data_IF_605624666679
#
_entry.id   IF_605624666679
#
_cell.length_a   1.000
_cell.length_b   1.000
_cell.length_c   1.000
_cell.angle_alpha   90.00
_cell.angle_beta   90.00
_cell.angle_gamma   90.00
#
_symmetry.space_group_name_H-M   'P 1'
#
loop_
_entity.id
_entity.type
_entity.pdbx_description
1 polymer ?
#
# COMPACT_ATOMS: atom_id res chain seq x y z
N UNK A 1 19.18 -17.56 -18.26
CA UNK A 1 19.92 -16.56 -16.68
C UNK A 1 19.20 -15.69 -16.52
N UNK A 2 18.17 -15.51 -16.10
CA UNK A 2 17.08 -14.40 -15.32
C UNK A 2 18.19 -13.96 -14.05
N UNK A 3 18.57 -12.22 -15.07
CA UNK A 3 19.64 -11.70 -14.11
C UNK A 3 19.17 -10.70 -12.85
N UNK A 4 18.52 -11.27 -11.60
CA UNK A 4 18.97 -11.05 -10.56
C UNK A 4 18.62 -9.49 -9.89
N UNK A 5 17.59 -9.10 -10.74
CA UNK A 5 17.55 -7.09 -10.16
C UNK A 5 16.40 -6.83 -10.53
N UNK A 6 15.25 -7.57 -10.68
CA UNK A 6 13.55 -7.25 -10.44
C UNK A 6 12.95 -7.78 -8.99
N UNK A 7 12.65 -6.55 -8.43
CA UNK A 7 12.01 -6.62 -7.66
C UNK A 7 10.62 -5.72 -7.36
N UNK A 8 9.69 -5.79 -7.91
CA UNK A 8 8.98 -4.72 -8.53
C UNK A 8 8.50 -5.02 -6.81
N UNK A 9 8.33 -4.02 -5.65
CA UNK A 9 7.84 -3.32 -4.31
C UNK A 9 7.22 -2.91 -4.85
N UNK A 10 5.41 -3.25 -4.97
CA UNK A 10 4.50 -2.76 -4.84
C UNK A 10 4.21 -2.17 -3.61
N UNK A 11 4.11 -0.82 -3.26
CA UNK A 11 3.35 0.00 -2.40
C UNK A 11 2.00 0.30 -2.46
N UNK A 12 0.46 -0.55 -1.85
CA UNK A 12 -0.42 -0.39 -2.18
C UNK A 12 -1.20 0.87 -1.85
N UNK A 13 -0.99 1.50 -1.25
CA UNK A 13 -2.10 2.96 -0.53
C UNK A 13 -0.91 4.42 -0.84
N UNK A 14 -0.37 5.05 -1.50
CA UNK A 14 0.22 6.15 -1.70
C UNK A 14 -0.33 7.64 -2.22
N UNK A 15 -0.27 8.65 -1.72
CA UNK A 15 -0.30 9.90 -2.02
C UNK A 15 1.26 10.28 -2.58
N UNK A 16 0.90 11.26 -3.74
CA UNK A 16 2.47 11.31 -4.75
C UNK A 16 3.42 11.70 -3.87
N UNK A 17 3.46 12.04 -2.68
CA UNK A 17 4.47 12.45 -1.78
C UNK A 17 5.05 11.08 -1.30
N UNK A 18 4.33 10.28 -0.71
CA UNK A 18 5.43 8.89 -0.15
C UNK A 18 5.54 8.52 -1.30
N UNK A 19 4.79 8.40 -2.27
CA UNK A 19 5.36 7.72 -3.27
C UNK A 19 7.01 8.10 -3.82
N UNK A 20 7.03 9.42 -4.11
CA UNK A 20 8.39 9.79 -4.62
C UNK A 20 9.71 9.48 -3.38
N UNK A 21 8.71 10.18 -1.78
CA UNK A 21 10.12 9.74 -1.17
C UNK A 21 10.42 8.48 -1.00
N UNK A 22 10.02 7.14 -0.90
CA UNK A 22 10.09 5.36 -0.74
C UNK A 22 10.28 5.51 -1.69
N UNK A 23 10.42 5.51 -2.92
CA UNK A 23 11.04 5.23 -4.93
C UNK A 23 12.29 6.23 -4.89
N UNK A 24 12.90 6.98 -4.11
CA UNK A 24 14.22 7.74 -3.77
C UNK A 24 15.04 6.71 -3.00
N UNK A 25 14.46 6.59 -1.82
CA UNK A 25 14.86 5.37 -1.11
C UNK A 25 15.35 3.95 -1.07
N UNK A 26 14.58 3.62 -2.64
CA UNK A 26 14.29 2.33 -2.79
C UNK A 26 15.31 2.32 -4.29
N UNK A 27 15.51 3.25 -5.04
CA UNK A 27 16.26 3.86 -6.13
C UNK A 27 17.89 3.50 -6.00
N UNK A 28 18.21 4.18 -4.49
CA UNK A 28 19.34 4.55 -3.34
C UNK A 28 19.85 2.92 -3.78
N UNK A 29 19.00 1.85 -3.32
CA UNK A 29 19.18 0.52 -3.05
C UNK A 29 19.19 -0.31 -4.79
N UNK A 30 19.77 0.31 -5.70
CA UNK A 30 19.32 -0.09 -7.11
C UNK A 30 18.30 -0.92 -7.15
N UNK A 31 17.27 -1.09 -6.27
CA UNK A 31 15.69 -1.22 -6.87
C UNK A 31 14.81 -0.46 -7.50
N UNK A 32 13.92 -0.86 -8.67
CA UNK A 32 13.26 -0.20 -9.10
C UNK A 32 11.87 -0.76 -8.34
N UNK A 33 10.69 0.86 -8.23
CA UNK A 33 9.29 0.06 -7.59
C UNK A 33 8.50 1.35 -8.48
N UNK A 34 6.82 0.54 -8.99
CA UNK A 34 6.37 1.40 -9.54
C UNK A 34 5.01 1.35 -8.42
N UNK A 35 4.31 2.66 -8.80
CA UNK A 35 2.96 2.80 -7.44
C UNK A 35 1.80 2.43 -8.75
N UNK A 36 1.31 1.03 -8.12
CA UNK A 36 0.20 0.32 -8.78
C UNK A 36 -1.33 0.86 -8.20
N UNK A 37 -1.19 1.79 -7.41
CA UNK A 37 -2.67 2.69 -7.14
C UNK A 37 -2.52 3.16 -5.43
N UNK A 38 -3.54 3.98 -5.43
CA UNK A 38 -3.73 4.20 -3.80
C UNK A 38 -5.20 4.31 -3.34
N UNK A 39 -5.19 4.69 -2.64
CA UNK A 39 -6.29 4.87 -1.36
C UNK A 39 -6.42 5.04 -0.29
N UNK A 40 -6.90 5.06 1.03
CA UNK A 40 -6.95 5.61 2.30
C UNK A 40 -7.02 4.32 3.43
N UNK A 41 -6.52 4.79 4.50
CA UNK A 41 -6.49 3.75 5.85
C UNK A 41 -7.41 4.79 7.25
N UNK A 42 -8.52 3.80 7.57
CA UNK A 42 -8.89 4.22 8.69
C UNK A 42 -8.34 3.27 9.88
N UNK A 43 -7.70 3.88 10.56
CA UNK A 43 -6.94 2.77 11.86
C UNK A 43 -7.78 3.78 12.72
N UNK A 44 -8.31 2.84 13.71
CA UNK A 44 -8.90 3.43 15.06
C UNK A 44 -7.97 1.84 16.43
N UNK A 45 -6.68 2.78 16.87
CA UNK A 45 -6.08 1.83 17.63
C UNK A 45 -7.08 1.37 18.89
N UNK A 46 -7.69 2.52 19.61
CA UNK A 46 -9.07 1.49 20.53
C UNK A 46 -9.60 0.64 20.76
N UNK A 47 -10.34 0.58 19.33
CA UNK A 47 -11.21 -0.61 18.42
C UNK A 47 -10.40 -1.30 18.13
N UNK A 48 -9.18 -1.45 17.90
CA UNK A 48 -8.28 -2.36 17.76
C UNK A 48 -8.76 -2.85 15.84
N UNK A 49 -9.49 -1.48 14.99
CA UNK A 49 -9.69 -1.86 13.66
C UNK A 49 -8.79 -1.25 12.83
N UNK A 50 -8.95 -1.70 11.25
CA UNK A 50 -8.06 -0.88 10.47
C UNK A 50 -9.05 -1.36 9.32
N UNK A 51 -9.61 -0.53 8.47
CA UNK A 51 -10.24 -0.13 7.29
C UNK A 51 -9.50 0.41 5.86
N UNK A 52 -9.03 0.11 4.88
CA UNK A 52 -8.89 0.36 3.51
C UNK A 52 -9.86 0.75 2.69
N UNK A 53 -9.84 1.97 2.10
CA UNK A 53 -10.85 2.44 1.29
C UNK A 53 -10.70 3.22 0.58
N UNK A 54 -11.12 3.33 -1.12
CA UNK A 54 -11.06 4.83 -1.64
C UNK A 54 -10.14 4.54 -2.63
N UNK A 55 -9.70 5.87 -2.77
CA UNK A 55 -8.44 6.07 -4.22
C UNK A 55 -7.60 7.39 -4.20
N UNK A 56 -6.87 6.89 -4.61
CA UNK A 56 -5.64 7.86 -5.54
C UNK A 56 -6.06 8.94 -6.29
N UNK A 57 -6.14 10.03 -6.41
CA UNK A 57 -6.70 10.91 -7.66
C UNK A 57 -5.69 10.96 -8.72
N UNK A 58 -4.21 10.57 -8.38
CA UNK A 58 -3.36 10.59 -9.23
C UNK A 58 -2.92 9.17 -9.92
N UNK A 59 -3.08 8.06 -8.58
CA UNK A 59 -2.69 6.93 -9.43
C UNK A 59 -3.70 5.85 -9.38
N UNK A 60 -5.25 6.47 -9.27
CA UNK A 60 -6.52 5.72 -9.24
C UNK A 60 -6.16 4.40 -8.24
N UNK A 61 -7.54 3.82 -8.05
CA UNK A 61 -7.77 2.79 -6.94
C UNK A 61 -7.13 1.53 -7.16
N UNK A 62 -5.90 1.40 -6.09
CA UNK A 62 -5.35 0.06 -5.22
C UNK A 62 -5.99 -1.13 -5.32
N UNK A 63 -5.29 -2.44 -5.10
CA UNK A 63 -6.19 -3.52 -4.80
C UNK A 63 -5.89 -3.45 -3.37
N UNK A 64 -7.39 -2.98 -3.08
CA UNK A 64 -7.61 -2.81 -1.20
C UNK A 64 -6.94 -4.26 -0.36
N UNK A 65 -7.31 -5.55 -1.04
CA UNK A 65 -6.93 -6.72 -0.51
C UNK A 65 -5.87 -7.23 -0.24
N UNK A 66 -4.95 -6.89 -1.25
CA UNK A 66 -3.55 -7.45 -0.72
C UNK A 66 -2.74 -6.27 0.01
N UNK A 67 -3.16 -4.79 0.38
CA UNK A 67 -3.23 -4.08 1.54
C UNK A 67 -3.71 -4.80 3.13
N UNK A 68 -4.65 -5.25 2.69
CA UNK A 68 -5.67 -5.93 3.70
C UNK A 68 -5.09 -6.90 4.29
N UNK A 69 -4.28 -7.90 3.72
CA UNK A 69 -3.38 -9.20 3.91
C UNK A 69 -2.09 -8.20 4.31
N UNK A 70 -1.70 -7.93 3.76
CA UNK A 70 -0.20 -7.49 4.61
C UNK A 70 -0.55 -6.76 5.93
N UNK A 71 -1.40 -6.17 6.44
CA UNK A 71 -1.86 -5.62 7.90
C UNK A 71 -2.54 -6.19 8.29
N UNK A 72 -3.14 -7.43 7.97
CA UNK A 72 -3.50 -8.77 9.08
C UNK A 72 -2.47 -9.57 9.05
N UNK A 73 -1.58 -9.46 8.04
CA UNK A 73 -0.11 -10.52 8.79
C UNK A 73 0.86 -9.28 9.58
N UNK A 74 0.42 -8.51 9.64
CA UNK A 74 1.36 -7.58 10.88
C UNK A 74 1.22 -6.64 12.00
N UNK A 75 -0.59 -6.98 12.28
CA UNK A 75 -1.38 -6.70 12.48
C UNK A 75 -2.57 -7.56 13.26
N UNK A 76 -2.04 -8.95 13.77
CA UNK A 76 -3.13 -10.07 13.80
C UNK A 76 -3.95 -10.13 14.95
N UNK A 77 -3.52 -9.05 15.49
CA UNK A 77 -4.85 -8.72 17.01
C UNK A 77 -5.77 -7.53 16.27
N UNK A 78 -5.51 -6.63 15.73
CA UNK A 78 -6.84 -5.81 15.02
C UNK A 78 -7.65 -6.71 13.84
N UNK A 79 -9.19 -6.27 13.64
CA UNK A 79 -9.87 -6.30 12.54
C UNK A 79 -9.61 -5.41 11.55
N UNK A 80 -9.19 -6.04 10.64
CA UNK A 80 -8.54 -5.47 9.07
C UNK A 80 -9.77 -5.57 8.27
N UNK A 81 -10.43 -5.02 7.53
CA UNK A 81 -11.26 -4.59 6.51
C UNK A 81 -11.05 -4.07 5.11
N UNK A 82 -11.86 -4.02 4.05
CA UNK A 82 -11.36 -3.72 2.78
C UNK A 82 -12.65 -3.32 2.31
N UNK A 83 -12.49 -1.52 1.56
CA UNK A 83 -14.35 -1.55 0.49
C UNK A 83 -13.58 -1.28 -0.34
N UNK A 84 -14.19 -1.20 -1.63
CA UNK A 84 -13.80 -0.58 -3.11
C UNK A 84 -14.36 0.73 -3.09
N UNK A 85 -15.42 1.07 -2.63
CA UNK A 85 -15.99 2.73 -2.29
C UNK A 85 -15.84 3.18 -1.11
N UNK A 86 -16.14 4.15 -1.24
CA UNK A 86 -15.82 5.96 -0.18
C UNK A 86 -14.81 6.61 -0.96
N UNK A 87 -14.75 7.96 -0.32
CA UNK A 87 -13.37 8.68 -0.50
C UNK A 87 -13.35 9.11 0.84
#
# INVERSE_FOLDING_TARGET
>A
MPNSHEMVLCFIITTADIYEEVSSWIQKKGLHCECLGGGRINHNSEKKTIHVYGYSMGYGRAKHEITAELLKAKYPDCNVTWANEGY
#
